data_IF_561323514238
#
_entry.id   IF_561323514238
#
_cell.length_a   1.000
_cell.length_b   1.000
_cell.length_c   1.000
_cell.angle_alpha   90.00
_cell.angle_beta   90.00
_cell.angle_gamma   90.00
#
_symmetry.space_group_name_H-M   'P 1'
#
loop_
_entity.id
_entity.type
_entity.pdbx_description
1 polymer ?
#
# COMPACT_ATOMS: atom_id res chain seq x y z
N UNK A 1 23.93 -0.13 3.07
CA UNK A 1 23.78 -1.45 2.58
C UNK A 1 23.96 -2.13 1.56
N UNK A 2 25.04 -2.84 1.45
CA UNK A 2 25.33 -3.68 0.07
C UNK A 2 24.42 -4.40 -0.73
N UNK A 3 24.02 -4.45 -1.87
CA UNK A 3 23.03 -5.20 -2.66
C UNK A 3 24.12 -6.62 -3.37
N UNK A 4 23.48 -7.29 -1.90
CA UNK A 4 24.86 -8.63 -1.58
C UNK A 4 23.12 -9.64 -1.89
N UNK A 5 24.04 -10.51 -3.53
CA UNK A 5 22.29 -11.18 -3.78
C UNK A 5 22.39 -12.39 -2.43
N UNK A 6 21.30 -12.08 -2.12
CA UNK A 6 21.35 -13.51 -0.95
C UNK A 6 20.93 -15.16 -1.02
N UNK A 7 20.84 -15.23 -2.30
CA UNK A 7 20.53 -16.54 -2.47
C UNK A 7 22.38 -17.00 -3.07
N UNK A 8 23.70 -16.59 -3.19
CA UNK A 8 24.57 -16.79 -3.64
C UNK A 8 25.25 -17.10 -2.17
N UNK A 9 24.90 -16.42 -0.76
CA UNK A 9 25.49 -16.53 0.33
C UNK A 9 25.40 -18.15 0.68
N UNK A 10 26.47 -18.58 1.48
CA UNK A 10 26.59 -19.91 2.33
C UNK A 10 25.33 -19.87 3.16
N UNK A 11 24.90 -20.95 3.62
CA UNK A 11 23.62 -21.08 4.58
C UNK A 11 24.08 -20.69 5.89
N UNK A 12 25.02 -20.79 6.48
CA UNK A 12 25.22 -20.11 7.71
C UNK A 12 25.33 -18.95 7.91
N UNK A 13 25.72 -17.97 7.34
CA UNK A 13 25.68 -16.33 6.81
C UNK A 13 24.41 -16.27 6.65
N UNK A 14 23.68 -16.57 5.53
CA UNK A 14 21.96 -16.38 5.72
C UNK A 14 21.33 -16.51 6.90
N UNK A 15 21.54 -17.85 7.92
CA UNK A 15 20.43 -17.49 9.13
C UNK A 15 21.29 -16.48 10.03
N UNK A 16 22.65 -16.27 10.14
CA UNK A 16 23.25 -15.07 10.85
C UNK A 16 22.71 -13.90 10.29
N UNK A 17 22.61 -13.23 8.97
CA UNK A 17 22.17 -12.30 8.74
C UNK A 17 19.91 -12.47 8.89
N UNK A 18 19.25 -13.70 9.05
CA UNK A 18 18.28 -13.39 9.84
C UNK A 18 18.25 -13.31 11.01
N UNK A 19 19.19 -14.07 11.72
CA UNK A 19 19.02 -13.75 13.62
C UNK A 19 19.26 -12.08 13.91
N UNK A 20 20.29 -11.36 12.90
CA UNK A 20 20.74 -10.24 13.11
C UNK A 20 19.10 -9.21 12.99
N UNK A 21 18.40 -9.58 11.97
CA UNK A 21 17.54 -9.10 11.73
C UNK A 21 16.18 -9.01 12.60
N UNK A 22 16.22 -10.47 12.94
CA UNK A 22 15.22 -10.51 13.99
C UNK A 22 15.62 -9.54 15.58
N UNK A 23 16.93 -10.02 15.71
CA UNK A 23 17.40 -9.13 16.59
C UNK A 23 16.98 -7.38 16.59
N UNK A 24 17.10 -6.71 15.04
CA UNK A 24 16.12 -5.17 15.27
C UNK A 24 15.06 -5.12 15.11
N UNK A 25 14.36 -6.21 14.67
CA UNK A 25 12.19 -6.44 14.69
C UNK A 25 12.27 -6.33 15.98
N UNK A 26 12.59 -7.39 16.86
CA UNK A 26 12.16 -7.54 18.03
C UNK A 26 12.15 -6.12 18.80
N UNK A 27 13.11 -5.25 18.42
CA UNK A 27 13.15 -3.84 19.32
C UNK A 27 12.69 -3.05 18.72
N UNK A 28 11.03 -3.33 17.88
CA UNK A 28 10.37 -1.97 17.44
C UNK A 28 9.53 -1.93 18.47
N UNK A 29 9.37 -1.00 18.41
CA UNK A 29 7.74 -0.51 19.02
C UNK A 29 6.75 -0.07 18.38
N UNK A 30 6.19 -1.01 19.32
CA UNK A 30 4.62 -1.32 18.18
C UNK A 30 3.36 -0.69 18.90
N UNK A 31 2.82 -0.21 17.97
CA UNK A 31 1.39 0.77 18.42
C UNK A 31 0.24 -0.19 18.65
N UNK A 32 -0.40 -0.14 19.70
CA UNK A 32 -1.44 -0.34 19.90
C UNK A 32 -2.43 -0.65 18.61
N UNK A 33 -3.13 -1.84 18.56
CA UNK A 33 -3.99 -1.78 17.12
C UNK A 33 -5.06 -1.36 17.61
N UNK A 34 -5.62 -1.06 18.60
CA UNK A 34 -7.05 -0.68 18.58
C UNK A 34 -6.79 1.16 17.98
N UNK A 35 -5.77 1.40 18.64
CA UNK A 35 -5.21 2.89 17.91
C UNK A 35 -4.76 2.79 16.88
N UNK A 36 -4.45 1.88 16.25
CA UNK A 36 -4.17 1.95 14.39
C UNK A 36 -5.60 2.02 14.11
N UNK A 37 -6.41 1.02 14.21
CA UNK A 37 -7.58 1.18 13.66
C UNK A 37 -8.30 2.01 13.33
N UNK A 38 -8.53 2.59 14.78
CA UNK A 38 -9.55 4.33 14.83
C UNK A 38 -8.60 5.29 13.73
N UNK A 39 -7.32 5.15 13.55
CA UNK A 39 -6.64 6.19 12.83
C UNK A 39 -7.32 5.85 11.67
N UNK A 40 -7.41 4.48 11.09
CA UNK A 40 -7.27 4.04 9.74
C UNK A 40 -8.77 4.61 9.38
N UNK A 41 -9.44 4.05 10.43
CA UNK A 41 -11.31 4.41 10.11
C UNK A 41 -11.75 5.78 9.84
N UNK A 42 -10.95 6.78 10.53
CA UNK A 42 -11.24 7.80 10.84
C UNK A 42 -10.77 8.88 9.40
N UNK A 43 -9.29 8.14 8.82
CA UNK A 43 -9.06 8.77 7.74
C UNK A 43 -9.98 8.02 6.51
N UNK A 44 -10.50 7.00 6.16
CA UNK A 44 -10.91 6.35 5.43
C UNK A 44 -12.67 6.81 5.62
N UNK A 45 -13.23 7.61 6.45
CA UNK A 45 -14.56 8.03 6.36
C UNK A 45 -14.40 9.33 6.31
N UNK A 46 -13.37 10.05 6.49
CA UNK A 46 -13.19 11.43 6.01
C UNK A 46 -13.25 11.81 4.31
N UNK A 47 -12.57 10.78 3.78
CA UNK A 47 -12.37 11.23 2.80
C UNK A 47 -13.46 10.22 1.85
N UNK A 48 -13.73 9.31 2.24
CA UNK A 48 -14.96 8.15 1.28
C UNK A 48 -16.10 8.85 0.87
N UNK A 49 -16.25 10.23 1.19
CA UNK A 49 -17.33 10.92 0.37
C UNK A 49 -17.19 11.87 -0.75
N UNK A 50 -15.91 11.57 -0.61
CA UNK A 50 -15.02 12.08 -2.12
C UNK A 50 -14.75 11.32 -3.07
N UNK A 51 -14.56 9.99 -2.37
CA UNK A 51 -13.80 9.21 -3.27
C UNK A 51 -14.66 8.70 -4.78
N UNK A 52 -14.39 8.99 -5.88
CA UNK A 52 -15.05 8.66 -7.58
C UNK A 52 -15.33 7.15 -7.33
N UNK A 53 -14.54 6.40 -6.40
CA UNK A 53 -15.00 4.87 -6.91
C UNK A 53 -16.04 4.44 -5.88
N UNK A 54 -16.30 5.07 -4.39
CA UNK A 54 -17.18 4.54 -3.89
C UNK A 54 -18.69 5.48 -3.98
N UNK A 55 -18.58 6.75 -4.21
CA UNK A 55 -20.06 7.58 -4.51
C UNK A 55 -20.35 7.41 -5.87
N UNK A 56 -19.14 7.63 -7.09
CA UNK A 56 -19.59 7.53 -8.42
C UNK A 56 -19.38 8.79 -8.98
N UNK A 57 -18.65 9.09 -10.32
CA UNK A 57 -18.25 9.48 -11.23
C UNK A 57 -20.01 10.34 -11.79
N UNK A 58 -19.78 11.65 -11.78
CA UNK A 58 -20.85 12.14 -12.46
C UNK A 58 -20.47 12.13 -14.30
N UNK A 59 -21.26 11.37 -14.81
CA UNK A 59 -21.10 11.40 -16.65
C UNK A 59 -19.90 12.61 -16.88
N UNK A 60 -20.46 13.69 -16.56
CA UNK A 60 -20.06 15.11 -17.38
C UNK A 60 -18.36 15.28 -16.58
N UNK A 61 -18.11 14.95 -15.57
CA UNK A 61 -16.67 14.54 -14.83
C UNK A 61 -16.34 12.86 -15.30
N UNK A 62 -16.71 12.28 -15.72
CA UNK A 62 -16.11 10.93 -16.09
C UNK A 62 -14.79 10.87 -17.50
N UNK A 63 -13.95 11.02 -17.42
CA UNK A 63 -12.97 10.94 -18.43
C UNK A 63 -12.98 10.15 -19.27
N UNK A 64 -13.57 9.10 -18.88
CA UNK A 64 -13.50 7.69 -19.79
C UNK A 64 -15.42 7.32 -20.23
N UNK A 65 -15.90 8.80 -20.49
CA UNK A 65 -17.30 9.17 -20.84
C UNK A 65 -17.19 8.91 -22.47
N UNK A 66 -17.64 7.65 -22.60
CA UNK A 66 -17.64 7.48 -24.45
C UNK A 66 -18.22 9.09 -24.98
N UNK A 67 -17.25 9.40 -25.55
CA UNK A 67 -17.80 10.54 -26.64
C UNK A 67 -17.93 10.00 -27.93
N UNK A 68 -19.63 10.13 -28.52
CA UNK A 68 -20.52 9.33 -29.43
C UNK A 68 -19.17 9.23 -30.78
N UNK A 69 -19.65 7.69 -30.92
CA UNK A 69 -19.08 7.13 -32.24
C UNK A 69 -18.80 8.17 -33.45
N UNK A 70 -17.42 8.35 -33.76
CA UNK A 70 -16.59 8.33 -34.76
C UNK A 70 -18.29 8.32 -35.85
N UNK A 71 -18.60 9.85 -36.50
CA UNK A 71 -19.51 9.91 -37.79
C UNK A 71 -18.83 10.09 -39.30
N UNK A 72 -17.96 8.93 -39.34
CA UNK A 72 -17.10 9.60 -40.91
C UNK A 72 -18.41 9.56 -41.54
N UNK A 73 -18.03 11.16 -42.43
CA UNK A 73 -19.00 11.63 -43.55
C UNK A 73 -17.89 12.07 -44.33
#
# INVERSE_FOLDING_TARGET
>A
MPALHIEDLPEKEKLKMEVEQLRKEVKLQRQQVSKCSEEIKNYIEERSGEDPLVKGIPEDKNPFKEKGSCIIS
#
